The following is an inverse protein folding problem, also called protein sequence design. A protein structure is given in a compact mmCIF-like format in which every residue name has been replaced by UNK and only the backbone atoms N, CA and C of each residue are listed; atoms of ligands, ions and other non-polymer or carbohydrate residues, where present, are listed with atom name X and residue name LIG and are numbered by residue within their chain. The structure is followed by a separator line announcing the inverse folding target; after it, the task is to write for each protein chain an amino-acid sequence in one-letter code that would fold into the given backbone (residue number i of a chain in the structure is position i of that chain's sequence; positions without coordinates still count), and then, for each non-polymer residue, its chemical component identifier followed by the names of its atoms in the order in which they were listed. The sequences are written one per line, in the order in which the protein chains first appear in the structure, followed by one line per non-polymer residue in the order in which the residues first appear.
data_IF_301519034608
#
_entry.id   IF_301519034608
#
_cell.length_a   1.000
_cell.length_b   1.000
_cell.length_c   1.000
_cell.angle_alpha   90.00
_cell.angle_beta   90.00
_cell.angle_gamma   90.00
#
_symmetry.space_group_name_H-M   'P 1'
#
loop_
_entity.id
_entity.type
_entity.pdbx_description
1 polymer ?
#
# COMPACT_ATOMS: atom_id res chain seq x y z
N UNK A 1 -29.76 -36.01 -49.93
CA UNK A 1 -28.58 -35.47 -49.08
C UNK A 1 -27.91 -36.64 -48.26
N UNK A 2 -28.58 -37.87 -47.00
CA UNK A 2 -28.10 -39.18 -47.04
C UNK A 2 -27.15 -39.54 -47.93
N UNK A 3 -26.96 -39.94 -49.20
CA UNK A 3 -26.39 -40.94 -49.46
C UNK A 3 -24.93 -39.78 -49.87
N UNK A 4 -25.15 -39.11 -50.23
CA UNK A 4 -24.41 -38.02 -50.67
C UNK A 4 -23.16 -37.93 -49.15
N UNK A 5 -23.68 -38.02 -48.33
CA UNK A 5 -22.85 -37.45 -46.39
C UNK A 5 -22.29 -39.14 -46.30
N UNK A 6 -22.65 -40.06 -46.71
CA UNK A 6 -21.98 -41.11 -46.34
C UNK A 6 -20.83 -41.54 -47.33
N UNK A 7 -20.86 -41.15 -48.67
CA UNK A 7 -19.56 -41.41 -48.63
C UNK A 7 -18.98 -40.27 -48.94
N UNK A 8 -19.05 -38.97 -48.47
CA UNK A 8 -18.15 -37.87 -47.97
C UNK A 8 -17.54 -38.53 -46.87
N UNK A 9 -18.33 -39.16 -45.92
CA UNK A 9 -17.90 -39.67 -44.57
C UNK A 9 -16.56 -40.57 -44.67
N UNK A 10 -17.16 -41.57 -45.91
CA UNK A 10 -15.93 -42.95 -45.80
C UNK A 10 -14.54 -42.25 -46.56
N UNK A 11 -14.88 -41.22 -47.19
CA UNK A 11 -13.52 -40.23 -47.56
C UNK A 11 -12.56 -39.71 -46.76
N UNK A 12 -13.66 -39.35 -45.60
CA UNK A 12 -13.16 -37.95 -44.56
C UNK A 12 -12.74 -39.12 -43.46
N UNK A 13 -13.03 -40.37 -43.41
CA UNK A 13 -12.63 -41.57 -42.32
C UNK A 13 -11.37 -41.71 -42.91
N UNK A 14 -10.81 -42.10 -44.10
CA UNK A 14 -9.94 -42.36 -44.99
C UNK A 14 -8.77 -41.61 -44.53
N UNK A 15 -9.20 -40.10 -44.70
CA UNK A 15 -8.37 -39.29 -44.90
C UNK A 15 -7.68 -38.76 -43.19
N UNK A 16 -8.38 -38.83 -42.12
CA UNK A 16 -8.12 -38.71 -40.74
C UNK A 16 -8.34 -37.16 -40.56
N UNK A 17 -8.33 -36.38 -41.83
CA UNK A 17 -8.01 -35.13 -41.51
C UNK A 17 -9.11 -34.44 -40.46
N UNK A 18 -8.91 -34.01 -39.26
CA UNK A 18 -9.67 -33.68 -38.09
C UNK A 18 -10.22 -32.37 -38.39
N UNK A 19 -9.69 -31.32 -39.33
CA UNK A 19 -10.50 -30.60 -39.61
C UNK A 19 -11.60 -30.37 -39.93
N UNK A 20 -11.51 -31.05 -41.40
CA UNK A 20 -12.69 -31.79 -42.42
C UNK A 20 -13.40 -32.66 -41.34
N UNK A 21 -13.42 -33.22 -40.65
CA UNK A 21 -14.16 -34.33 -39.53
C UNK A 21 -15.02 -33.46 -38.65
N UNK A 22 -14.59 -32.00 -38.53
CA UNK A 22 -15.10 -30.73 -37.51
C UNK A 22 -16.02 -30.46 -38.16
N UNK A 23 -16.01 -29.79 -39.23
CA UNK A 23 -16.48 -29.03 -40.27
C UNK A 23 -17.50 -30.02 -40.63
N UNK A 24 -17.46 -31.38 -40.87
CA UNK A 24 -18.36 -32.06 -41.58
C UNK A 24 -19.36 -32.49 -40.05
N UNK A 25 -18.99 -32.36 -39.24
CA UNK A 25 -20.19 -32.68 -38.09
C UNK A 25 -20.65 -31.29 -37.47
N UNK A 26 -20.09 -30.43 -38.12
CA UNK A 26 -21.38 -29.08 -37.71
C UNK A 26 -22.03 -28.67 -38.58
N UNK A 27 -22.26 -29.65 -39.81
CA UNK A 27 -23.12 -29.34 -40.57
C UNK A 27 -24.26 -30.42 -39.91
N UNK A 28 -24.25 -31.78 -39.79
CA UNK A 28 -24.80 -32.70 -39.51
C UNK A 28 -26.35 -32.09 -38.46
N UNK A 29 -27.49 -32.25 -39.24
CA UNK A 29 -28.60 -32.37 -38.42
C UNK A 29 -28.75 -33.10 -37.32
N UNK A 30 -29.36 -32.63 -35.98
CA UNK A 30 -29.48 -33.32 -34.71
C UNK A 30 -30.54 -34.35 -35.15
N UNK A 31 -31.31 -33.97 -36.63
CA UNK A 31 -32.44 -34.66 -36.52
C UNK A 31 -32.63 -36.00 -37.12
N UNK A 32 -31.85 -36.29 -37.52
CA UNK A 32 -31.13 -37.68 -38.40
C UNK A 32 -30.87 -39.09 -37.62
N UNK A 33 -31.40 -39.84 -38.07
CA UNK A 33 -31.52 -41.41 -37.30
C UNK A 33 -30.34 -41.74 -37.17
N UNK A 34 -29.05 -41.44 -37.72
CA UNK A 34 -27.82 -41.86 -37.91
C UNK A 34 -27.04 -40.94 -37.41
N UNK A 35 -27.14 -39.48 -36.37
CA UNK A 35 -26.74 -38.65 -35.87
C UNK A 35 -25.80 -39.17 -34.85
N UNK A 36 -26.38 -40.32 -33.58
CA UNK A 36 -25.69 -40.07 -33.12
C UNK A 36 -24.84 -41.29 -33.23
N UNK A 37 -24.63 -42.40 -33.84
CA UNK A 37 -24.03 -43.31 -34.65
C UNK A 37 -22.62 -43.02 -35.39
N UNK A 38 -22.83 -41.93 -36.19
CA UNK A 38 -22.06 -40.96 -36.90
C UNK A 38 -20.86 -39.81 -36.14
N UNK A 39 -21.30 -39.13 -35.33
CA UNK A 39 -21.11 -38.40 -33.85
C UNK A 39 -19.98 -39.19 -33.76
N UNK A 40 -20.22 -40.45 -32.98
CA UNK A 40 -19.87 -41.63 -31.87
C UNK A 40 -18.31 -41.48 -32.72
N UNK A 41 -18.59 -42.17 -34.18
CA UNK A 41 -17.66 -42.63 -34.97
C UNK A 41 -16.77 -41.43 -34.89
N UNK A 42 -17.01 -40.46 -35.82
CA UNK A 42 -15.67 -39.49 -35.49
C UNK A 42 -15.58 -38.94 -34.00
N UNK A 43 -16.09 -38.95 -33.39
CA UNK A 43 -15.82 -38.59 -31.70
C UNK A 43 -14.34 -39.59 -31.36
N UNK A 44 -14.53 -40.82 -32.02
CA UNK A 44 -12.87 -41.90 -31.86
C UNK A 44 -11.55 -41.65 -32.48
N UNK A 45 -11.90 -40.98 -33.83
CA UNK A 45 -11.10 -40.40 -34.20
C UNK A 45 -10.54 -39.23 -33.68
N UNK A 46 -11.37 -37.70 -33.38
CA UNK A 46 -11.10 -37.30 -32.79
C UNK A 46 -10.19 -37.15 -31.32
N UNK A 47 -10.75 -37.96 -30.98
CA UNK A 47 -9.93 -38.22 -29.63
C UNK A 47 -8.23 -39.03 -29.67
N UNK A 48 -8.14 -39.78 -30.76
CA UNK A 48 -6.47 -40.17 -31.44
C UNK A 48 -5.79 -39.21 -31.73
N UNK A 49 -6.84 -38.30 -32.78
CA UNK A 49 -5.49 -36.81 -33.29
C UNK A 49 -4.69 -36.39 -32.53
N UNK A 50 -4.73 -36.50 -30.99
CA UNK A 50 -3.41 -35.35 -30.51
C UNK A 50 -3.95 -33.81 -30.86
N UNK A 51 -5.22 -33.74 -31.39
CA UNK A 51 -5.49 -32.27 -32.02
C UNK A 51 -5.82 -31.56 -30.61
N UNK A 52 -5.65 -31.07 -29.48
CA UNK A 52 -6.98 -30.52 -28.35
C UNK A 52 -7.76 -29.47 -28.84
N UNK A 53 -7.38 -28.40 -29.99
CA UNK A 53 -7.87 -27.46 -30.35
C UNK A 53 -9.18 -28.04 -31.62
N UNK A 54 -9.09 -29.13 -32.18
CA UNK A 54 -9.81 -29.75 -32.98
C UNK A 54 -10.59 -30.55 -31.56
N UNK A 55 -10.35 -31.33 -30.96
CA UNK A 55 -11.20 -31.70 -29.49
C UNK A 55 -11.98 -30.81 -28.84
N UNK A 56 -11.53 -30.07 -28.79
CA UNK A 56 -12.16 -28.54 -28.04
C UNK A 56 -13.46 -27.85 -29.15
N UNK A 57 -13.08 -28.16 -30.13
CA UNK A 57 -14.28 -27.47 -31.24
C UNK A 57 -15.18 -28.31 -31.59
N UNK A 58 -14.49 -29.92 -31.98
CA UNK A 58 -15.60 -30.92 -31.67
C UNK A 58 -16.32 -30.77 -30.31
N UNK A 59 -16.35 -30.78 -29.19
CA UNK A 59 -17.06 -31.21 -27.99
C UNK A 59 -17.78 -29.71 -27.83
N UNK A 60 -17.66 -28.69 -28.77
CA UNK A 60 -18.68 -28.02 -28.92
C UNK A 60 -20.18 -28.29 -29.92
N UNK A 61 -19.64 -29.12 -30.20
CA UNK A 61 -20.79 -29.19 -31.60
C UNK A 61 -21.81 -30.57 -30.94
N UNK A 62 -21.07 -31.21 -30.39
CA UNK A 62 -21.87 -32.85 -29.66
C UNK A 62 -22.79 -32.75 -28.70
N UNK A 63 -23.88 -33.35 -28.70
CA UNK A 63 -24.29 -33.06 -27.34
C UNK A 63 -23.54 -33.86 -26.21
N UNK A 64 -24.29 -33.72 -24.90
CA UNK A 64 -23.22 -34.03 -23.62
C UNK A 64 -23.02 -35.20 -23.21
N UNK A 65 -23.92 -36.17 -23.96
CA UNK A 65 -23.69 -37.40 -23.31
C UNK A 65 -22.38 -38.18 -23.13
N UNK A 66 -21.32 -37.89 -24.20
CA UNK A 66 -20.33 -38.29 -24.02
C UNK A 66 -18.73 -37.30 -23.99
N UNK A 67 -19.13 -35.97 -23.58
CA UNK A 67 -17.79 -35.15 -23.34
C UNK A 67 -16.57 -35.92 -22.46
N UNK A 68 -16.99 -36.82 -21.19
CA UNK A 68 -16.31 -37.71 -20.84
C UNK A 68 -15.10 -38.02 -21.49
N UNK A 69 -15.31 -38.93 -22.86
CA UNK A 69 -14.49 -39.20 -23.41
C UNK A 69 -13.27 -38.39 -24.28
N UNK A 70 -13.70 -36.81 -24.66
CA UNK A 70 -13.05 -35.40 -24.74
C UNK A 70 -12.19 -34.95 -23.65
N UNK A 71 -12.84 -34.81 -22.51
CA UNK A 71 -12.21 -34.58 -21.33
C UNK A 71 -11.07 -35.56 -21.12
N UNK A 72 -10.93 -36.65 -21.33
CA UNK A 72 -9.92 -37.39 -20.86
C UNK A 72 -8.56 -37.42 -22.21
N UNK A 73 -9.25 -37.23 -23.48
CA UNK A 73 -8.67 -36.57 -24.91
C UNK A 73 -7.57 -35.76 -24.41
N UNK A 74 -8.17 -34.58 -23.82
CA UNK A 74 -7.75 -32.95 -23.25
C UNK A 74 -6.80 -33.15 -22.46
N UNK A 75 -6.92 -33.91 -21.14
CA UNK A 75 -6.03 -34.64 -20.55
C UNK A 75 -4.88 -35.16 -20.30
N UNK A 76 -5.12 -36.27 -21.68
CA UNK A 76 -3.79 -36.80 -22.20
C UNK A 76 -2.97 -36.56 -22.91
N UNK A 77 -3.36 -35.25 -23.80
CA UNK A 77 -2.28 -34.90 -25.18
C UNK A 77 -2.77 -33.56 -24.65
N UNK A 78 -2.88 -32.27 -23.62
CA UNK A 78 -3.33 -31.01 -23.85
C UNK A 78 -2.15 -30.59 -22.65
N UNK A 79 -1.85 -29.87 -22.58
CA UNK A 79 -1.09 -28.87 -21.44
C UNK A 79 -2.23 -28.53 -20.65
N UNK A 80 -2.16 -27.26 -19.47
CA UNK A 80 -2.38 -26.76 -18.40
C UNK A 80 -3.96 -25.90 -19.18
N UNK A 81 -3.14 -25.36 -19.80
CA UNK A 81 -3.84 -24.32 -20.75
C UNK A 81 -5.04 -24.24 -21.96
N UNK A 82 -4.62 -26.00 -22.31
CA UNK A 82 -5.51 -26.27 -23.19
C UNK A 82 -6.79 -27.06 -21.97
N UNK A 83 -6.73 -27.24 -21.28
CA UNK A 83 -7.35 -28.15 -19.87
C UNK A 83 -8.54 -26.80 -19.88
N UNK A 84 -7.87 -25.89 -19.16
CA UNK A 84 -8.39 -24.71 -18.81
C UNK A 84 -9.44 -24.24 -19.92
N UNK A 85 -8.77 -23.81 -21.43
CA UNK A 85 -9.89 -23.15 -22.43
C UNK A 85 -11.05 -24.14 -22.77
N UNK A 86 -10.75 -25.37 -22.61
CA UNK A 86 -11.31 -26.41 -23.00
C UNK A 86 -12.82 -26.44 -21.63
N UNK A 87 -12.12 -26.46 -20.33
CA UNK A 87 -13.07 -26.20 -19.33
C UNK A 87 -14.03 -25.01 -19.38
N UNK A 88 -13.49 -23.43 -19.89
CA UNK A 88 -13.97 -22.48 -19.99
C UNK A 88 -15.05 -22.40 -21.65
N UNK A 89 -14.83 -23.01 -22.56
CA UNK A 89 -15.46 -23.17 -23.61
C UNK A 89 -16.77 -24.04 -23.56
N UNK A 90 -16.73 -25.17 -22.65
CA UNK A 90 -17.77 -25.89 -22.46
C UNK A 90 -18.63 -24.97 -21.16
N UNK A 91 -18.42 -24.29 -20.08
CA UNK A 91 -18.69 -23.80 -19.28
C UNK A 91 -19.86 -22.52 -19.89
N UNK A 92 -19.37 -21.95 -21.19
CA UNK A 92 -19.99 -20.83 -21.82
C UNK A 92 -20.88 -21.34 -22.79
N UNK A 93 -21.47 -22.52 -23.21
CA UNK A 93 -21.72 -22.96 -24.10
C UNK A 93 -23.59 -22.87 -22.94
N UNK A 94 -24.52 -22.52 -23.40
CA UNK A 94 -26.10 -22.53 -23.54
C UNK A 94 -26.36 -23.57 -23.60
N UNK A 95 -25.69 -25.34 -23.11
CA UNK A 95 -26.86 -26.25 -23.12
C UNK A 95 -27.78 -26.15 -22.54
N UNK A 96 -29.38 -26.60 -23.43
CA UNK A 96 -30.43 -26.85 -22.38
C UNK A 96 -29.73 -28.18 -21.28
N UNK A 97 -29.75 -28.23 -20.35
CA UNK A 97 -29.55 -29.35 -19.66
C UNK A 97 -31.37 -29.48 -19.07
N UNK A 98 -31.71 -30.61 -19.22
CA UNK A 98 -32.76 -31.11 -18.69
C UNK A 98 -33.05 -31.17 -17.12
N UNK A 99 -32.23 -30.73 -16.81
CA UNK A 99 -32.11 -30.95 -14.90
C UNK A 99 -32.45 -29.44 -14.76
N UNK A 100 -33.25 -29.33 -13.23
CA UNK A 100 -33.31 -28.13 -12.33
C UNK A 100 -32.37 -27.36 -11.69
N UNK A 101 -30.97 -28.35 -12.03
CA UNK A 101 -30.02 -27.66 -11.18
C UNK A 101 -29.05 -26.81 -11.92
N UNK A 102 -29.17 -26.61 -13.26
CA UNK A 102 -28.49 -25.29 -13.97
C UNK A 102 -27.17 -25.11 -13.81
N UNK A 103 -26.68 -26.69 -13.95
CA UNK A 103 -25.12 -26.84 -14.24
C UNK A 103 -24.81 -27.01 -15.33
N UNK A 104 -23.59 -26.37 -15.84
CA UNK A 104 -23.15 -26.29 -17.25
C UNK A 104 -22.10 -27.25 -17.98
N UNK A 105 -21.21 -27.56 -16.96
CA UNK A 105 -20.34 -28.65 -17.19
C UNK A 105 -20.98 -30.33 -16.65
N UNK A 106 -20.36 -31.06 -17.29
CA UNK A 106 -21.09 -32.69 -16.50
C UNK A 106 -19.75 -33.01 -15.72
N UNK A 107 -20.36 -33.62 -14.30
CA UNK A 107 -19.35 -33.83 -13.82
C UNK A 107 -18.59 -34.09 -13.54
N UNK A 108 -18.27 -35.70 -14.30
CA UNK A 108 -17.34 -36.22 -14.15
C UNK A 108 -16.21 -35.83 -14.94
N UNK A 109 -16.72 -34.74 -16.14
CA UNK A 109 -15.57 -33.71 -17.05
C UNK A 109 -15.16 -32.20 -16.27
N UNK A 110 -15.51 -31.88 -15.00
CA UNK A 110 -15.47 -31.59 -14.27
C UNK A 110 -14.29 -31.79 -13.35
N UNK A 111 -14.47 -32.90 -12.74
CA UNK A 111 -14.13 -33.80 -11.90
C UNK A 111 -12.10 -34.37 -12.85
N UNK A 112 -12.33 -34.82 -14.26
CA UNK A 112 -11.48 -34.99 -14.90
C UNK A 112 -10.27 -34.08 -14.98
N UNK A 113 -10.96 -32.45 -15.21
CA UNK A 113 -10.07 -31.27 -15.56
C UNK A 113 -9.56 -30.71 -14.27
N UNK A 114 -10.59 -30.60 -13.39
CA UNK A 114 -9.97 -30.60 -12.01
C UNK A 114 -8.54 -31.13 -11.76
N UNK A 115 -8.64 -32.45 -11.48
CA UNK A 115 -7.46 -33.43 -10.97
C UNK A 115 -6.43 -33.16 -12.39
N UNK A 116 -6.36 -32.82 -13.49
CA UNK A 116 -5.64 -32.54 -14.01
C UNK A 116 -4.94 -31.03 -13.85
N UNK A 117 -5.56 -30.08 -13.64
CA UNK A 117 -5.12 -28.34 -13.48
C UNK A 117 -4.10 -28.46 -12.42
N UNK A 118 -4.79 -29.62 -11.01
CA UNK A 118 -4.13 -29.88 -9.64
C UNK A 118 -2.62 -30.12 -9.97
N UNK A 119 -2.53 -31.83 -11.07
CA UNK A 119 -1.63 -32.54 -10.95
C UNK A 119 -0.17 -31.37 -11.49
N UNK A 120 -0.44 -30.19 -12.10
CA UNK A 120 0.06 -29.77 -13.21
C UNK A 120 0.70 -28.34 -12.59
N UNK A 121 -0.12 -27.79 -11.53
CA UNK A 121 0.68 -26.77 -10.29
C UNK A 121 0.87 -25.29 -10.92
N UNK A 122 0.42 -25.29 -11.86
CA UNK A 122 0.60 -23.34 -12.68
C UNK A 122 -0.93 -22.54 -11.85
N UNK A 123 0.00 -21.84 -10.85
CA UNK A 123 -1.11 -20.95 -9.48
C UNK A 123 -1.92 -20.55 -10.40
N UNK A 124 -1.70 -19.88 -11.77
CA UNK A 124 -2.70 -18.62 -12.47
C UNK A 124 -3.85 -19.87 -13.29
N UNK A 125 -3.49 -21.08 -13.47
CA UNK A 125 -4.60 -22.01 -14.34
C UNK A 125 -5.24 -22.34 -12.94
N UNK A 126 -4.84 -22.72 -11.70
CA UNK A 126 -5.66 -22.63 -10.35
C UNK A 126 -6.85 -21.75 -10.30
N UNK A 127 -6.22 -20.62 -10.01
CA UNK A 127 -7.11 -19.33 -9.52
C UNK A 127 -8.24 -19.40 -11.06
N UNK A 128 -7.70 -18.90 -11.89
CA UNK A 128 -8.68 -18.83 -12.92
C UNK A 128 -9.40 -20.00 -13.15
N UNK A 129 -9.47 -21.01 -13.38
CA UNK A 129 -9.82 -22.38 -13.08
C UNK A 129 -11.44 -22.19 -11.78
N UNK A 130 -10.86 -21.97 -10.61
CA UNK A 130 -11.70 -21.64 -9.51
C UNK A 130 -12.63 -20.12 -10.00
N UNK A 131 -11.91 -19.02 -10.52
CA UNK A 131 -13.05 -17.86 -10.77
C UNK A 131 -14.38 -18.63 -11.76
N UNK A 132 -13.40 -19.33 -12.71
CA UNK A 132 -14.65 -19.42 -14.31
C UNK A 132 -15.16 -20.48 -14.16
N UNK A 133 -15.57 -21.68 -13.45
CA UNK A 133 -15.91 -22.67 -13.78
C UNK A 133 -17.05 -22.85 -12.21
N UNK A 134 -18.50 -23.04 -12.53
CA UNK A 134 -19.13 -22.60 -11.63
C UNK A 134 -19.31 -24.35 -11.73
N UNK A 135 -19.21 -24.33 -9.98
CA UNK A 135 -19.09 -25.78 -8.86
C UNK A 135 -18.26 -26.30 -8.89
N UNK A 136 -16.63 -25.72 -9.18
CA UNK A 136 -15.67 -26.04 -9.36
C UNK A 136 -14.92 -26.63 -7.53
N UNK A 137 -14.76 -27.78 -7.19
CA UNK A 137 -14.31 -28.11 -6.15
C UNK A 137 -13.26 -27.60 -5.39
N UNK A 138 -13.76 -26.04 -4.87
CA UNK A 138 -12.97 -25.02 -4.56
C UNK A 138 -11.93 -25.38 -3.29
N UNK A 139 -12.15 -26.34 -2.21
CA UNK A 139 -11.24 -27.10 -1.27
C UNK A 139 -10.25 -27.83 -1.89
N UNK A 140 -10.22 -28.78 -3.11
CA UNK A 140 -9.71 -29.32 -3.94
C UNK A 140 -8.40 -28.11 -4.43
N UNK A 141 -8.92 -27.08 -5.30
CA UNK A 141 -8.16 -26.22 -5.63
C UNK A 141 -7.56 -25.32 -5.19
N UNK A 142 -8.06 -24.87 -3.79
CA UNK A 142 -7.25 -24.35 -2.70
C UNK A 142 -5.90 -25.65 -2.33
N UNK A 143 -6.23 -26.54 -1.92
CA UNK A 143 -4.97 -27.30 -1.43
C UNK A 143 -4.02 -27.54 -2.54
N UNK A 144 -4.26 -27.55 -3.70
CA UNK A 144 -3.73 -27.22 -5.04
C UNK A 144 -2.69 -25.93 -4.73
N UNK A 145 -3.71 -24.84 -4.96
CA UNK A 145 -2.70 -23.59 -4.65
C UNK A 145 -1.73 -23.27 -3.26
N UNK A 146 -2.18 -24.19 -2.50
CA UNK A 146 -1.55 -23.87 -1.05
C UNK A 146 -0.22 -24.64 -1.40
N UNK A 147 -0.19 -26.07 -2.42
CA UNK A 147 1.29 -26.90 -2.77
C UNK A 147 2.12 -26.44 -3.76
N UNK A 148 1.83 -25.89 -4.21
CA UNK A 148 2.63 -24.81 -5.72
C UNK A 148 2.34 -23.57 -5.72
N UNK A 149 1.85 -22.47 -4.59
CA UNK A 149 1.52 -21.29 -5.03
C UNK A 149 2.90 -20.48 -3.86
N UNK A 150 3.10 -19.41 -4.74
CA UNK A 150 3.73 -18.33 -3.40
C UNK A 150 3.26 -18.04 -2.72
N UNK A 151 3.40 -17.16 -1.71
CA UNK A 151 2.67 -16.27 -1.08
C UNK A 151 1.58 -15.21 -1.79
N UNK A 152 2.38 -14.59 -2.82
CA UNK A 152 1.44 -14.21 -3.95
C UNK A 152 0.09 -15.02 -4.21
N UNK A 153 0.66 -16.00 -4.81
CA UNK A 153 -0.13 -16.60 -5.60
C UNK A 153 -1.97 -16.83 -4.61
N UNK A 154 -1.03 -17.55 -3.54
CA UNK A 154 -1.99 -17.79 -2.47
C UNK A 154 -3.04 -16.20 -1.89
N UNK A 155 -2.75 -15.34 -1.92
CA UNK A 155 -3.03 -13.97 -1.88
C UNK A 155 -4.23 -13.70 -3.05
N UNK A 156 -3.46 -13.81 -4.46
CA UNK A 156 -4.18 -13.64 -5.45
C UNK A 156 -5.71 -14.67 -5.32
N UNK A 157 -5.22 -15.75 -5.34
CA UNK A 157 -6.08 -16.57 -4.94
C UNK A 157 -7.71 -16.03 -4.03
N UNK A 158 -7.18 -15.88 -2.77
CA UNK A 158 -8.49 -15.52 -1.47
C UNK A 158 -8.75 -14.38 -2.37
N UNK A 159 -8.23 -13.22 -2.72
CA UNK A 159 -8.71 -11.78 -2.92
C UNK A 159 -9.56 -12.04 -4.94
N UNK A 160 -9.78 -13.36 -5.21
CA UNK A 160 -10.59 -13.56 -6.33
C UNK A 160 -11.58 -15.00 -6.41
N UNK A 161 -11.45 -16.04 -5.86
CA UNK A 161 -11.98 -17.00 -5.11
C UNK A 161 -13.12 -16.93 -4.27
N UNK A 162 -13.91 -17.43 -3.72
CA UNK A 162 -14.94 -16.99 -3.35
C UNK A 162 -15.72 -19.06 -2.86
N UNK A 163 -15.54 -18.77 -1.32
CA UNK A 163 -15.85 -20.22 -0.47
C UNK A 163 -14.65 -21.15 -0.28
N UNK A 164 -13.82 -20.37 -0.21
CA UNK A 164 -12.41 -20.98 0.07
C UNK A 164 -12.39 -21.78 1.86
N UNK A 165 -12.08 -22.08 2.90
CA UNK A 165 -11.38 -22.66 3.86
C UNK A 165 -10.55 -21.08 4.31
N UNK A 166 -10.89 -20.76 4.81
CA UNK A 166 -9.79 -19.27 5.10
C UNK A 166 -9.00 -19.52 6.22
N UNK A 167 -9.36 -20.26 7.37
CA UNK A 167 -8.34 -20.56 7.96
C UNK A 167 -6.82 -21.70 7.55
N UNK A 168 -7.74 -22.36 6.57
CA UNK A 168 -6.37 -23.46 5.10
C UNK A 168 -5.58 -22.35 4.66
N UNK A 169 -5.88 -21.21 4.03
CA UNK A 169 -4.90 -20.64 3.22
C UNK A 169 -4.51 -19.60 4.52
N UNK A 170 -4.66 -19.07 5.69
CA UNK A 170 -4.06 -18.32 7.02
C UNK A 170 -2.98 -18.90 7.03
N UNK A 171 -2.99 -21.15 7.38
CA UNK A 171 -1.61 -21.41 7.84
C UNK A 171 -0.84 -21.85 6.23
N UNK A 172 -1.27 -21.26 5.61
CA UNK A 172 -0.09 -21.81 3.82
C UNK A 172 0.09 -19.89 4.08
N UNK A 173 -0.33 -18.84 4.16
CA UNK A 173 -0.04 -17.61 3.76
C UNK A 173 1.60 -17.82 5.05
N UNK A 174 1.19 -17.98 6.43
CA UNK A 174 2.03 -17.66 7.50
C UNK A 174 3.16 -18.38 7.54
N UNK A 175 3.30 -20.06 6.84
CA UNK A 175 4.00 -21.16 6.13
C UNK A 175 5.02 -20.45 5.07
N UNK A 176 4.30 -20.04 4.79
CA UNK A 176 5.26 -19.69 2.99
C UNK A 176 5.59 -18.28 3.06
N UNK A 177 5.58 -17.51 3.89
CA UNK A 177 5.42 -16.41 4.18
C UNK A 177 7.28 -16.48 4.63
N UNK A 178 7.03 -16.97 6.08
CA UNK A 178 8.70 -17.47 6.71
C UNK A 178 9.21 -18.01 6.21
N UNK A 179 9.04 -19.44 5.09
CA UNK A 179 10.02 -20.17 4.33
C UNK A 179 10.63 -19.06 2.84
N UNK A 180 9.65 -18.24 2.50
CA UNK A 180 10.34 -17.03 1.21
C UNK A 180 10.87 -16.31 2.14
N UNK A 181 11.31 -15.85 3.32
CA UNK A 181 11.79 -14.76 3.96
C UNK A 181 13.24 -15.45 4.51
N UNK A 182 13.30 -16.72 5.21
CA UNK A 182 14.04 -17.51 5.54
C UNK A 182 15.43 -17.90 4.12
N UNK A 183 14.81 -17.89 3.44
CA UNK A 183 15.42 -18.61 1.93
C UNK A 183 16.31 -16.99 1.78
N UNK A 184 15.61 -15.73 1.70
CA UNK A 184 16.43 -14.93 1.63
C UNK A 184 17.06 -14.42 2.20
N UNK A 185 17.16 -14.66 3.61
CA UNK A 185 17.89 -14.04 4.69
C UNK A 185 19.30 -14.62 4.58
N UNK A 186 19.20 -16.18 4.08
CA UNK A 186 20.21 -17.01 3.66
C UNK A 186 21.26 -16.77 2.42
N UNK A 187 20.65 -16.38 1.80
CA UNK A 187 21.51 -16.00 0.37
C UNK A 187 22.39 -14.50 0.48
N UNK A 188 21.65 -13.96 1.14
CA UNK A 188 22.29 -12.26 2.19
C UNK A 188 23.64 -12.69 2.41
N UNK A 189 23.47 -13.65 3.04
CA UNK A 189 24.33 -14.28 3.91
C UNK A 189 25.54 -14.60 3.20
N UNK A 190 25.24 -15.24 2.21
CA UNK A 190 26.41 -15.35 1.21
C UNK A 190 27.36 -14.41 0.11
N UNK A 191 26.80 -13.22 -0.20
CA UNK A 191 26.60 -12.23 -0.86
C UNK A 191 27.22 -10.80 -0.28
N UNK A 192 28.83 -10.75 -0.08
CA UNK A 192 29.26 -9.89 0.60
C UNK A 192 29.52 -8.42 -0.23
N UNK A 193 27.74 -8.07 -0.53
CA UNK A 193 27.49 -6.89 -1.51
C UNK A 193 26.44 -6.06 -0.48
N UNK A 194 26.99 -5.85 0.45
CA UNK A 194 26.17 -5.31 2.04
C UNK A 194 24.80 -4.15 1.57
N UNK A 195 25.20 -3.08 0.83
CA UNK A 195 24.10 -2.19 0.38
C UNK A 195 23.02 -2.96 -0.14
N UNK A 196 23.15 -2.89 -1.75
CA UNK A 196 22.44 -3.45 -2.74
C UNK A 196 21.30 -4.83 -2.61
N UNK A 197 21.99 -5.83 -2.10
CA UNK A 197 21.39 -6.92 -1.13
C UNK A 197 20.89 -6.15 -0.35
N UNK A 198 20.92 -5.54 0.64
CA UNK A 198 19.62 -5.20 1.85
C UNK A 198 18.48 -4.83 1.22
N UNK A 199 19.11 -3.46 0.37
CA UNK A 199 17.88 -3.08 -0.52
C UNK A 199 16.76 -3.71 -0.97
N UNK A 200 17.39 -4.83 -1.75
CA UNK A 200 16.50 -5.96 -2.46
C UNK A 200 15.76 -6.72 -1.84
N UNK A 201 16.65 -7.05 -0.41
CA UNK A 201 15.90 -7.87 0.81
C UNK A 201 14.93 -7.19 1.02
N UNK A 202 14.92 -5.77 1.29
CA UNK A 202 13.84 -5.46 2.16
C UNK A 202 12.99 -5.03 1.85
N UNK A 203 12.72 -4.68 0.42
CA UNK A 203 11.82 -4.72 -0.97
C UNK A 203 11.29 -6.07 -1.16
N UNK A 204 11.48 -6.99 -0.88
CA UNK A 204 11.00 -8.11 -1.08
C UNK A 204 10.15 -8.89 0.17
N UNK A 205 10.98 -8.47 1.44
CA UNK A 205 9.92 -8.72 2.58
C UNK A 205 9.19 -7.41 2.67
N UNK A 206 8.93 -6.38 2.10
CA UNK A 206 8.16 -5.52 2.11
C UNK A 206 6.89 -5.70 1.45
N UNK A 207 6.85 -6.46 -0.01
CA UNK A 207 6.47 -7.09 -0.72
C UNK A 207 5.70 -8.17 -0.24
N UNK A 208 6.33 -9.22 0.63
CA UNK A 208 5.84 -10.34 1.45
C UNK A 208 4.71 -10.00 2.66
N UNK A 209 5.28 -9.52 3.37
CA UNK A 209 4.41 -8.12 4.87
C UNK A 209 2.75 -7.70 3.83
N UNK A 210 3.27 -7.29 3.06
CA UNK A 210 2.08 -6.60 2.17
C UNK A 210 0.98 -7.73 1.92
N UNK A 211 1.30 -8.48 0.99
CA UNK A 211 0.70 -9.68 0.82
C UNK A 211 -0.32 -10.19 2.17
N UNK A 212 0.40 -10.37 3.02
CA UNK A 212 -0.05 -10.88 4.56
C UNK A 212 -0.46 -9.84 5.39
N UNK A 213 -0.24 -8.46 5.40
CA UNK A 213 -1.63 -7.38 5.02
C UNK A 213 -2.97 -7.64 4.62
N UNK A 214 -2.36 -7.46 3.66
CA UNK A 214 -3.85 -7.17 2.61
C UNK A 214 -4.67 -8.69 2.83
N UNK A 215 -3.99 -9.56 2.98
CA UNK A 215 -4.97 -10.85 3.37
C UNK A 215 -5.99 -10.70 4.69
N UNK A 216 -5.13 -10.22 5.58
CA UNK A 216 -5.90 -9.91 6.75
C UNK A 216 -6.53 -9.15 6.56
N UNK A 217 -6.77 -8.00 5.79
CA UNK A 217 -7.43 -6.44 5.78
C UNK A 217 -8.76 -6.76 5.17
N UNK A 218 -8.75 -8.21 4.05
CA UNK A 218 -9.73 -8.31 3.44
C UNK A 218 -10.55 -9.83 3.23
N UNK A 219 -9.95 -10.54 4.37
CA UNK A 219 -10.50 -12.03 4.41
C UNK A 219 -11.62 -11.54 6.03
N UNK A 220 -13.01 -11.90 5.78
CA UNK A 220 -13.75 -11.79 6.40
C UNK A 220 -13.67 -12.76 7.24
N UNK A 221 -14.19 -13.48 8.58
CA UNK A 221 -14.54 -14.29 9.27
C UNK A 221 -13.20 -15.23 9.45
N UNK A 222 -11.75 -14.60 10.16
CA UNK A 222 -10.59 -14.85 10.77
C UNK A 222 -10.81 -15.03 11.88
N UNK A 223 -10.84 -16.79 12.66
CA UNK A 223 -10.98 -16.93 13.78
C UNK A 223 -9.69 -16.40 14.83
N UNK A 224 -9.92 -16.19 16.19
CA UNK A 224 -9.02 -15.14 16.98
C UNK A 224 -7.55 -16.13 16.80
N UNK A 225 -7.47 -17.90 16.84
CA UNK A 225 -6.22 -18.01 15.88
C UNK A 225 -5.81 -18.06 15.02
N UNK A 226 -6.58 -17.83 14.14
CA UNK A 226 -6.00 -17.61 12.70
C UNK A 226 -5.64 -16.06 12.30
N UNK A 227 -6.00 -14.98 14.02
CA UNK A 227 -5.48 -13.65 13.72
C UNK A 227 -4.38 -14.08 14.75
N UNK A 228 -4.06 -14.44 15.86
CA UNK A 228 -2.71 -14.55 16.26
C UNK A 228 -1.59 -15.16 15.21
N UNK A 229 -1.84 -15.91 14.65
CA UNK A 229 -0.61 -16.84 13.59
C UNK A 229 -0.27 -15.78 12.60
N UNK A 230 -1.42 -14.68 12.33
CA UNK A 230 -1.01 -13.78 11.16
C UNK A 230 -0.06 -12.98 11.82
N UNK A 231 -0.50 -12.25 13.23
CA UNK A 231 -0.28 -11.44 13.93
C UNK A 231 1.60 -11.99 14.35
N UNK A 232 1.55 -13.25 14.71
CA UNK A 232 3.25 -13.51 14.82
C UNK A 232 3.85 -13.46 13.35
N UNK A 233 3.01 -13.66 12.28
CA UNK A 233 3.77 -13.99 11.05
C UNK A 233 4.28 -12.76 10.72
N UNK A 234 3.63 -11.53 10.68
CA UNK A 234 3.69 -9.60 10.43
C UNK A 234 4.84 -9.72 11.25
N UNK A 235 4.87 -9.79 12.96
CA UNK A 235 5.94 -9.32 13.35
C UNK A 235 7.29 -10.47 13.16
N UNK A 236 7.25 -11.52 12.39
CA UNK A 236 8.00 -11.99 12.32
C UNK A 236 9.21 -11.99 10.71
N UNK A 237 7.93 -10.98 10.02
CA UNK A 237 8.88 -10.47 8.84
C UNK A 237 9.14 -8.82 9.50
N UNK A 238 9.42 -8.14 10.22
CA UNK A 238 10.35 -7.29 11.00
C UNK A 238 9.95 -6.53 10.15
N UNK A 239 8.90 -5.99 9.61
CA UNK A 239 8.46 -4.70 8.65
C UNK A 239 7.54 -3.56 9.43
N UNK A 240 8.16 -2.40 9.90
CA UNK A 240 7.33 -1.58 10.80
C UNK A 240 6.28 -1.08 10.32
N UNK A 241 6.43 -0.82 8.79
CA UNK A 241 5.43 -0.63 8.42
C UNK A 241 4.16 -1.45 8.27
N UNK A 242 4.36 -2.57 8.13
CA UNK A 242 3.16 -3.45 8.14
C UNK A 242 2.45 -3.73 9.50
N UNK A 243 3.63 -3.65 10.73
CA UNK A 243 3.46 -4.07 11.81
C UNK A 243 2.43 -3.13 12.47
N UNK A 244 2.83 -1.49 11.92
CA UNK A 244 1.84 -0.55 12.33
C UNK A 244 0.35 -0.55 11.40
N UNK A 245 0.20 -1.06 10.21
CA UNK A 245 -1.10 -0.69 9.49
C UNK A 245 -1.65 -2.20 10.49
N UNK A 246 -1.33 -3.04 10.15
CA UNK A 246 -1.73 -4.32 11.10
C UNK A 246 -2.69 -3.80 12.58
N UNK A 247 -1.54 -2.79 13.26
CA UNK A 247 -2.30 -2.22 14.50
C UNK A 247 -3.64 -1.55 14.13
N UNK A 248 -4.02 -1.00 13.16
CA UNK A 248 -5.23 -0.20 12.98
C UNK A 248 -6.25 -1.50 12.65
N UNK A 249 -6.03 -2.44 12.23
CA UNK A 249 -7.00 -3.87 12.38
C UNK A 249 -7.60 -4.24 13.36
N UNK A 250 -8.86 -3.87 13.68
CA UNK A 250 -9.92 -4.65 14.78
C UNK A 250 -9.61 -5.73 14.96
N UNK A 251 -9.29 -6.41 16.54
CA UNK A 251 -9.19 -7.43 16.77
C UNK A 251 -7.67 -8.27 17.16
N UNK A 252 -7.00 -7.02 16.43
CA UNK A 252 -5.25 -7.72 16.60
C UNK A 252 -4.85 -7.61 17.88
N UNK A 253 -3.59 -8.38 18.14
CA UNK A 253 -2.92 -8.51 19.70
C UNK A 253 -2.22 -6.89 19.42
N UNK A 254 -2.88 -6.12 19.43
CA UNK A 254 -1.95 -4.72 19.75
C UNK A 254 -0.49 -4.43 20.74
N UNK A 255 -1.02 -5.25 21.92
CA UNK A 255 0.10 -5.15 23.28
C UNK A 255 1.57 -6.07 22.31
N UNK A 256 1.32 -7.13 21.56
CA UNK A 256 2.25 -7.96 20.55
C UNK A 256 3.09 -7.04 19.93
N UNK A 257 2.05 -6.21 18.96
CA UNK A 257 2.08 -5.51 17.57
C UNK A 257 3.38 -4.22 17.96
N UNK A 258 3.03 -4.09 19.60
CA UNK A 258 3.81 -2.69 19.74
C UNK A 258 4.95 -3.08 20.40
N UNK A 259 5.03 -4.40 21.24
CA UNK A 259 6.40 -4.55 21.57
C UNK A 259 7.62 -5.26 20.38
N UNK A 260 7.05 -5.42 19.20
CA UNK A 260 7.67 -6.11 18.54
C UNK A 260 8.52 -4.67 17.80
N UNK A 261 7.45 -3.99 17.33
CA UNK A 261 7.37 -2.52 16.83
C UNK A 261 8.98 -1.71 17.60
N UNK A 262 8.81 -1.81 19.12
CA UNK A 262 9.82 -0.65 19.42
C UNK A 262 10.82 -1.49 19.86
N UNK A 263 11.07 -3.02 19.16
CA UNK A 263 12.44 -4.01 19.69
C UNK A 263 13.03 -3.70 18.48
N UNK A 264 12.00 -2.87 17.27
CA UNK A 264 13.24 -3.25 15.97
C UNK A 264 14.28 -2.38 15.75
N UNK A 265 15.41 -3.31 15.37
CA UNK A 265 16.25 -2.33 15.66
C UNK A 265 16.59 -1.48 13.89
N UNK A 266 16.25 -0.27 13.48
CA UNK A 266 16.00 0.31 12.40
C UNK A 266 16.37 1.77 12.99
N UNK A 267 17.11 2.31 11.97
CA UNK A 267 17.12 4.41 12.16
C UNK A 267 16.88 5.15 11.49
N UNK A 268 16.16 4.54 10.46
CA UNK A 268 15.66 5.45 9.24
C UNK A 268 14.40 6.71 9.59
N UNK A 269 14.11 6.93 8.90
CA UNK A 269 13.33 8.09 9.13
C UNK A 269 11.94 7.10 8.53
N UNK A 270 11.54 6.42 7.77
CA UNK A 270 10.06 5.99 7.29
C UNK A 270 9.82 5.07 8.70
N UNK A 271 10.68 4.31 9.65
CA UNK A 271 10.69 3.46 10.74
C UNK A 271 10.25 4.68 12.29
N UNK A 272 11.09 5.56 12.31
CA UNK A 272 10.46 6.66 12.75
C UNK A 272 8.67 7.56 13.27
N UNK A 273 8.97 8.09 11.52
CA UNK A 273 7.31 7.84 10.81
C UNK A 273 5.92 6.65 11.39
N UNK A 274 6.62 5.66 11.28
CA UNK A 274 5.60 4.20 11.32
C UNK A 274 5.50 4.59 13.04
N UNK A 275 6.31 4.67 13.69
CA UNK A 275 6.45 4.42 15.13
C UNK A 275 5.54 6.03 15.81
N UNK A 276 5.69 7.23 14.88
CA UNK A 276 4.77 8.29 14.98
C UNK A 276 3.18 8.12 15.01
N UNK A 277 3.26 7.36 13.99
CA UNK A 277 1.46 7.09 12.99
C UNK A 277 1.19 5.91 14.59
N UNK A 278 2.03 4.89 15.00
CA UNK A 278 1.00 3.94 15.73
C UNK A 278 1.00 4.85 16.85
N UNK A 279 1.74 5.84 17.45
CA UNK A 279 1.58 6.33 18.42
C UNK A 279 0.18 7.38 18.66
N UNK A 280 -0.07 8.01 17.37
CA UNK A 280 -1.22 9.03 16.58
C UNK A 280 -2.26 8.35 16.94
N UNK A 281 -2.45 7.03 15.64
CA UNK A 281 -3.52 6.75 15.73
C UNK A 281 -4.11 5.50 16.02
N UNK A 282 -3.02 4.35 16.79
CA UNK A 282 -3.63 3.82 17.99
C UNK A 282 -3.92 3.58 19.45
N UNK A 283 -5.23 3.71 19.81
CA UNK A 283 -5.52 4.18 20.95
C UNK A 283 -5.38 3.67 22.15
N UNK A 284 -4.86 2.14 21.92
CA UNK A 284 -3.96 1.98 23.54
C UNK A 284 -2.26 2.19 23.03
N UNK A 285 -1.91 2.87 22.50
CA UNK A 285 -0.24 2.82 22.56
C UNK A 285 -0.02 3.49 23.09
N UNK A 286 1.21 3.07 23.73
CA UNK A 286 1.75 3.72 25.34
C UNK A 286 2.85 4.37 24.76
N UNK A 287 2.04 5.66 24.91
CA UNK A 287 2.34 6.72 24.13
C UNK A 287 3.79 7.20 24.96
N UNK A 288 4.69 6.85 26.55
CA UNK A 288 5.95 7.39 27.27
C UNK A 288 6.64 6.32 26.06
N UNK A 289 6.69 4.96 25.92
CA UNK A 289 8.22 4.16 25.27
C UNK A 289 8.03 4.52 23.80
N UNK A 290 6.50 4.75 22.82
CA UNK A 290 6.77 5.55 21.60
C UNK A 290 7.92 6.80 21.96
N UNK A 291 7.14 7.66 22.64
CA UNK A 291 8.52 8.58 22.96
C UNK A 291 9.63 8.63 23.08
N UNK A 292 10.15 7.81 24.13
CA UNK A 292 11.47 7.28 24.32
C UNK A 292 11.73 7.17 23.26
N UNK A 293 11.29 5.92 22.39
CA UNK A 293 12.17 5.53 21.72
C UNK A 293 12.26 6.29 20.36
N UNK A 294 11.11 7.45 19.98
CA UNK A 294 11.24 8.27 18.81
C UNK A 294 12.53 9.64 19.11
N UNK A 295 12.94 9.56 20.18
CA UNK A 295 13.87 10.66 20.84
C UNK A 295 15.06 9.73 20.77
N UNK A 296 15.17 8.52 21.15
CA UNK A 296 16.91 7.97 20.97
C UNK A 296 17.23 8.24 19.36
N UNK A 297 15.80 7.95 18.66
CA UNK A 297 16.25 7.92 17.26
C UNK A 297 16.80 9.33 16.65
N UNK A 298 16.93 10.34 17.06
CA UNK A 298 16.95 11.84 16.98
C UNK A 298 16.73 12.44 15.76
N UNK A 299 15.23 11.94 15.33
CA UNK A 299 15.23 12.99 14.17
C UNK A 299 14.56 13.69 14.46
N UNK A 300 14.66 15.06 14.34
CA UNK A 300 14.02 16.48 14.46
C UNK A 300 12.60 16.63 14.42
N UNK A 301 12.30 15.91 12.66
CA UNK A 301 11.03 16.33 12.24
C UNK A 301 9.97 15.50 13.09
N UNK A 302 10.29 14.14 13.40
CA UNK A 302 9.71 13.24 14.06
C UNK A 302 9.29 13.98 15.80
N UNK A 303 10.50 14.06 16.06
CA UNK A 303 10.71 14.74 17.40
C UNK A 303 9.06 15.84 17.52
N UNK A 304 9.47 16.80 16.44
CA UNK A 304 7.87 18.31 16.13
C UNK A 304 6.90 17.46 16.13
N UNK A 305 6.92 16.52 15.21
CA UNK A 305 5.65 16.46 14.63
C UNK A 305 4.64 15.39 16.00
N UNK A 306 5.48 14.68 16.26
CA UNK A 306 5.46 13.75 17.82
C UNK A 306 4.74 14.61 18.78
N UNK A 307 5.61 15.94 19.43
CA UNK A 307 5.18 17.28 20.19
C UNK A 307 3.86 17.73 19.90
N UNK A 308 3.61 17.89 18.42
CA UNK A 308 2.23 18.41 17.73
C UNK A 308 1.43 17.66 18.17
N UNK A 309 1.43 16.67 17.40
CA UNK A 309 0.07 15.57 17.37
C UNK A 309 -0.32 15.12 18.45
N UNK A 310 0.32 14.34 19.07
CA UNK A 310 0.26 12.88 19.87
C UNK A 310 -0.26 13.60 21.31
N UNK A 311 -1.76 12.71 21.90
CA UNK A 311 -1.45 13.37 22.85
C UNK A 311 -0.97 12.69 24.34
N UNK A 312 -0.56 13.51 25.47
CA UNK A 312 -0.46 12.67 26.67
C UNK A 312 1.04 12.52 26.42
N UNK A 313 1.91 13.34 25.99
CA UNK A 313 3.22 13.48 25.86
C UNK A 313 3.86 14.10 27.12
N UNK A 314 5.06 13.81 27.23
CA UNK A 314 5.83 14.97 28.24
C UNK A 314 6.34 15.94 26.66
N UNK A 315 6.12 17.07 26.84
CA UNK A 315 6.22 18.31 26.42
C UNK A 315 8.20 19.03 26.75
N UNK A 316 8.00 18.39 28.23
CA UNK A 316 9.46 18.85 28.63
C UNK A 316 10.47 18.26 27.67
N UNK A 317 10.52 16.90 28.36
CA UNK A 317 11.70 15.89 27.40
C UNK A 317 11.49 16.27 26.00
N UNK A 318 10.70 16.72 25.38
CA UNK A 318 10.72 16.56 23.48
C UNK A 318 11.46 18.05 23.07
N UNK A 319 10.78 18.75 24.06
CA UNK A 319 12.09 20.62 23.81
C UNK A 319 12.64 19.98 24.21
N UNK A 320 13.69 19.73 25.06
CA UNK A 320 14.69 19.37 25.90
C UNK A 320 15.78 19.06 24.88
N UNK A 321 15.21 17.76 23.84
CA UNK A 321 16.33 17.40 22.96
C UNK A 321 15.97 17.92 21.24
N UNK A 322 14.70 19.35 21.26
CA UNK A 322 14.98 19.94 19.98
C UNK A 322 16.13 21.27 20.28
N UNK A 323 16.09 21.65 21.76
CA UNK A 323 16.33 22.37 22.32
C UNK A 323 18.85 21.65 22.31
N UNK A 324 18.47 20.73 22.31
CA UNK A 324 20.09 20.24 22.56
C UNK A 324 20.22 20.27 20.74
N UNK A 325 19.71 19.75 19.96
CA UNK A 325 19.81 19.54 18.32
C UNK A 325 20.53 21.11 18.11
N UNK A 326 19.98 22.07 18.40
CA UNK A 326 20.26 23.10 18.03
C UNK A 326 19.71 23.90 16.61
N UNK A 327 18.78 23.15 16.13
CA UNK A 327 18.10 23.72 14.76
C UNK A 327 17.27 24.88 15.09
N UNK A 328 17.97 25.86 14.83
CA UNK A 328 17.31 27.33 14.45
C UNK A 328 15.48 27.56 13.72
N UNK A 329 15.75 26.53 12.99
CA UNK A 329 13.96 26.05 12.57
C UNK A 329 13.35 25.23 13.30
N UNK A 330 13.66 23.99 13.82
CA UNK A 330 12.92 23.33 15.03
C UNK A 330 12.27 23.99 15.72
N UNK A 331 13.69 24.70 16.51
CA UNK A 331 13.60 25.50 17.29
C UNK A 331 11.77 26.46 17.39
N UNK A 332 11.80 27.03 16.70
CA UNK A 332 10.84 28.23 15.82
C UNK A 332 9.83 27.25 15.77
N UNK A 333 9.80 26.47 14.85
CA UNK A 333 8.49 25.36 14.61
C UNK A 333 8.18 24.79 15.93
N UNK A 334 8.77 25.00 16.85
CA UNK A 334 8.13 23.98 18.05
C UNK A 334 7.45 25.26 19.07
N UNK A 335 8.07 26.28 19.59
CA UNK A 335 7.48 27.45 19.88
C UNK A 335 6.27 27.75 19.45
N UNK A 336 6.18 27.77 18.03
CA UNK A 336 5.02 28.05 16.96
C UNK A 336 3.58 27.43 17.31
N UNK A 337 4.45 26.07 17.48
CA UNK A 337 3.13 25.07 16.77
C UNK A 337 2.52 24.16 18.05
N UNK A 338 3.48 23.82 18.96
CA UNK A 338 3.43 22.98 20.44
C UNK A 338 3.03 23.96 21.20
N UNK A 339 1.47 23.26 22.19
CA UNK A 339 1.12 23.74 23.37
C UNK A 339 1.90 23.55 24.59
N UNK A 340 1.91 24.49 25.30
CA UNK A 340 2.53 23.69 26.88
C UNK A 340 4.49 23.64 26.85
N UNK A 341 4.62 24.34 25.88
CA UNK A 341 5.79 25.03 25.93
C UNK A 341 6.82 25.90 26.96
N UNK A 342 7.84 25.29 27.30
CA UNK A 342 8.83 26.48 28.11
C UNK A 342 9.37 27.59 27.10
N UNK A 343 8.45 28.42 26.89
CA UNK A 343 9.48 29.44 26.34
C UNK A 343 10.53 30.28 26.20
N UNK A 344 10.81 30.39 27.62
CA UNK A 344 12.00 31.05 28.03
C UNK A 344 13.65 30.19 27.78
N UNK A 345 13.26 29.10 27.91
CA UNK A 345 14.44 27.99 27.60
C UNK A 345 14.31 28.29 25.79
N UNK A 346 13.36 27.99 25.25
CA UNK A 346 13.22 28.10 23.88
C UNK A 346 13.46 29.97 23.33
N UNK A 347 13.77 30.53 24.01
CA UNK A 347 14.41 31.90 23.70
C UNK A 347 15.72 32.18 24.02
N UNK A 348 16.36 31.34 25.12
CA UNK A 348 17.40 30.95 25.67
C UNK A 348 18.13 30.24 23.81
N UNK A 349 17.63 29.11 23.86
CA UNK A 349 17.92 28.46 22.37
C UNK A 349 18.21 29.01 21.07
N UNK A 350 16.83 29.66 21.02
CA UNK A 350 17.01 30.66 19.83
C UNK A 350 18.17 31.44 19.28
N UNK A 351 18.25 31.89 20.80
CA UNK A 351 19.79 33.08 21.01
C UNK A 351 20.95 32.37 20.77
N UNK A 352 21.40 31.11 20.90
CA UNK A 352 22.55 30.14 21.31
C UNK A 352 22.88 29.54 19.45
N UNK A 353 21.86 29.80 18.73
CA UNK A 353 21.83 29.18 17.78
C UNK A 353 22.72 30.53 16.69
N UNK A 354 22.39 31.90 17.05
CA UNK A 354 23.18 32.67 16.33
C UNK A 354 22.45 33.13 15.09
N UNK A 355 21.33 32.18 14.21
CA UNK A 355 20.58 32.84 12.82
C UNK A 355 19.21 33.73 13.54
N UNK A 356 20.32 34.43 12.69
CA UNK A 356 19.65 35.90 12.95
C UNK A 356 17.66 36.16 12.24
N UNK A 357 17.96 35.36 11.32
CA UNK A 357 16.54 35.55 10.42
C UNK A 357 15.72 34.48 11.37
N UNK A 358 16.13 33.68 11.73
CA UNK A 358 15.23 32.70 12.36
C UNK A 358 15.03 33.79 13.63
N UNK A 359 15.79 34.25 14.55
CA UNK A 359 15.63 35.06 15.58
C UNK A 359 14.19 36.04 15.09
N UNK A 360 14.53 36.76 14.31
CA UNK A 360 13.78 37.53 13.59
C UNK A 360 12.21 37.16 13.48
N UNK A 361 12.08 36.38 12.66
CA UNK A 361 11.06 35.69 12.84
C UNK A 361 10.42 35.05 14.19
N UNK A 362 10.72 34.43 15.00
CA UNK A 362 10.95 33.97 16.26
C UNK A 362 10.19 35.22 16.76
N UNK A 363 10.91 36.40 17.26
CA UNK A 363 10.30 37.45 17.65
C UNK A 363 9.54 37.95 16.76
N UNK A 364 8.82 38.26 15.51
CA UNK A 364 7.81 38.50 15.10
C UNK A 364 6.71 37.64 15.24
N UNK A 365 6.66 36.30 15.22
CA UNK A 365 5.16 35.22 14.85
C UNK A 365 4.89 34.99 16.25
N UNK A 366 6.14 34.95 17.64
CA UNK A 366 5.88 34.41 18.60
C UNK A 366 5.39 35.37 19.00
N UNK A 367 3.81 35.48 20.09
CA UNK A 367 2.97 36.08 21.23
C UNK A 367 4.13 35.57 22.82
N UNK A 368 3.85 36.79 23.35
CA UNK A 368 4.51 36.33 24.81
C UNK A 368 5.70 36.07 24.76
N UNK A 369 6.99 36.67 23.82
CA UNK A 369 8.36 36.51 24.01
C UNK A 369 9.44 37.90 24.45
N UNK A 370 10.17 37.50 25.06
CA UNK A 370 11.27 38.84 25.31
C UNK A 370 11.87 39.28 23.93
N UNK A 371 10.99 40.04 23.60
CA UNK A 371 11.56 41.29 22.37
C UNK A 371 12.97 41.72 22.63
N UNK A 372 12.94 41.76 24.07
CA UNK A 372 14.18 42.97 24.05
C UNK A 372 15.29 41.94 24.37
N UNK A 373 15.39 40.64 25.04
CA UNK A 373 16.34 40.08 25.19
C UNK A 373 16.96 39.72 23.58
N UNK A 374 15.79 38.82 22.86
CA UNK A 374 15.93 38.86 21.49
C UNK A 374 16.94 39.89 20.29
N UNK A 375 16.10 41.26 20.60
CA UNK A 375 16.85 42.12 20.39
C UNK A 375 18.26 42.49 20.52
N UNK A 376 19.10 42.47 21.75
CA UNK A 376 19.68 42.35 22.32
C UNK A 376 21.06 41.03 21.97
N UNK A 377 20.65 40.40 21.86
CA UNK A 377 21.49 39.45 20.73
C UNK A 377 22.21 39.48 19.98
N UNK A 378 21.20 40.36 18.69
CA UNK A 378 21.48 41.11 17.79
C UNK A 378 22.36 42.16 17.80
N UNK A 379 22.64 42.78 18.57
CA UNK A 379 22.93 43.87 18.63
C UNK A 379 24.12 43.76 17.68
N UNK A 380 25.13 43.04 17.09
CA UNK A 380 26.33 43.47 16.26
C UNK A 380 25.61 42.68 14.90
N UNK A 381 24.55 42.26 14.80
CA UNK A 381 24.54 42.38 13.47
C UNK A 381 24.29 43.37 12.58
N UNK A 382 24.17 43.18 11.09
CA UNK A 382 23.72 44.06 10.11
C UNK A 382 22.40 44.08 9.92
N UNK A 383 21.69 43.11 10.71
CA UNK A 383 20.52 42.68 9.96
C UNK A 383 18.81 43.28 11.24
N UNK A 384 20.27 43.96 11.97
CA UNK A 384 19.68 44.96 13.56
C UNK A 384 18.19 45.15 12.71
N UNK A 385 18.25 46.20 11.70
CA UNK A 385 17.55 47.08 10.83
C UNK A 385 16.25 46.50 10.52
N UNK A 386 16.23 44.91 9.79
CA UNK A 386 15.30 44.44 9.80
C UNK A 386 14.29 44.04 10.67
N UNK A 387 15.07 43.50 12.11
CA UNK A 387 14.61 43.15 13.45
C UNK A 387 13.46 44.27 13.51
N UNK A 388 14.62 45.81 13.50
CA UNK A 388 13.26 46.96 14.23
C UNK A 388 12.36 47.48 13.05
N UNK A 389 12.07 46.59 11.86
CA UNK A 389 11.22 46.88 11.11
C UNK A 389 10.02 45.70 11.01
N UNK A 390 10.25 44.57 11.25
CA UNK A 390 9.51 43.38 11.43
C UNK A 390 8.69 42.92 12.40
N UNK A 391 9.59 43.24 13.75
CA UNK A 391 9.25 42.94 14.74
C UNK A 391 8.45 44.36 15.76
N UNK A 392 7.40 43.66 16.26
CA UNK A 392 6.76 44.63 17.16
C UNK A 392 6.87 44.49 18.52
N UNK A 393 7.22 45.97 18.85
CA UNK A 393 7.51 46.93 20.20
C UNK A 393 9.36 46.55 20.12
N UNK A 394 10.15 46.45 19.44
CA UNK A 394 11.47 45.99 19.20
C UNK A 394 12.05 47.97 19.96
N UNK A 395 12.50 48.17 20.25
CA UNK A 395 13.25 49.04 21.03
C UNK A 395 14.24 50.11 20.11
N UNK A 396 14.00 51.26 19.27
CA UNK A 396 14.56 51.83 18.13
C UNK A 396 15.80 52.57 19.19
N UNK A 397 15.66 52.92 20.33
CA UNK A 397 16.66 53.52 20.54
C UNK A 397 17.80 53.39 20.83
N UNK A 398 18.16 51.98 21.11
CA UNK A 398 19.14 51.04 21.25
C UNK A 398 19.75 50.84 20.20
N UNK A 399 19.52 50.86 18.81
CA UNK A 399 19.71 51.00 17.59
C UNK A 399 20.43 52.50 17.69
N UNK A 400 19.83 53.67 17.61
CA UNK A 400 19.82 54.83 17.34
C UNK A 400 21.73 54.74 18.30
N UNK A 401 21.70 54.77 19.13
CA UNK A 401 23.09 54.52 20.32
C UNK A 401 23.87 53.74 19.65
N UNK A 402 24.27 52.60 19.21
CA UNK A 402 24.89 51.99 19.13
C UNK A 402 25.48 52.53 17.37
N UNK A 403 24.59 52.87 16.74
CA UNK A 403 24.86 52.89 15.00
C UNK A 403 23.98 54.38 15.20
N UNK A 404 24.77 55.16 15.65
CA UNK A 404 24.18 56.81 15.24
C UNK A 404 23.91 57.24 13.56
N UNK A 405 24.44 56.87 13.36
CA UNK A 405 24.52 56.96 11.43
C UNK A 405 23.62 56.18 10.63
N UNK A 406 22.60 55.35 11.44
CA UNK A 406 21.70 55.13 10.99
C UNK A 406 20.09 55.73 11.40
N UNK A 407 20.61 57.04 11.60
CA UNK A 407 18.93 57.67 12.43
C UNK A 407 18.36 57.56 10.64
N UNK A 408 18.96 58.85 10.35
CA UNK A 408 17.75 59.16 8.78
C UNK A 408 17.22 57.54 8.16
N UNK A 409 17.96 56.45 8.43
CA UNK A 409 16.70 55.15 8.16
C UNK A 409 16.01 55.01 9.03
N UNK A 410 16.46 54.99 10.10
CA UNK A 410 15.34 54.36 11.79
C UNK A 410 14.72 55.65 11.67
N UNK A 411 14.52 56.94 11.20
CA UNK A 411 13.34 57.70 11.71
C UNK A 411 12.88 57.28 10.36
N UNK A 412 13.20 56.85 9.23
CA UNK A 412 12.28 56.62 7.68
C UNK A 412 11.00 55.46 8.12
N UNK A 413 11.94 54.58 8.72
CA UNK A 413 11.13 53.39 8.84
C UNK A 413 10.11 53.67 10.54
N UNK A 414 10.47 54.36 11.45
CA UNK A 414 9.58 54.38 12.89
C UNK A 414 8.11 54.87 11.98
N UNK A 415 8.53 56.18 10.54
CA UNK A 415 7.09 56.77 10.17
C UNK A 415 6.50 56.12 9.12
N UNK A 416 7.09 54.51 8.50
CA UNK A 416 6.37 53.02 7.74
C UNK A 416 5.53 52.62 8.84
N UNK A 417 6.30 52.65 10.19
CA UNK A 417 5.83 51.28 10.94
C UNK A 417 4.72 52.35 11.80
N UNK A 418 5.01 53.57 11.60
CA UNK A 418 3.21 54.22 12.22
C UNK A 418 2.01 54.49 11.11
N UNK A 419 2.59 54.23 9.89
CA UNK A 419 1.64 54.41 9.24
C UNK A 419 0.89 53.19 8.66
N UNK A 420 1.79 52.15 9.03
CA UNK A 420 1.05 50.35 8.76
C UNK A 420 0.54 50.40 10.05
N UNK A 421 1.12 51.02 11.47
CA UNK A 421 -0.04 50.43 12.62
C UNK A 421 -1.65 51.17 12.06
N UNK A 422 -1.32 52.55 12.00
CA UNK A 422 -2.57 53.41 11.20
C UNK A 422 -3.59 52.43 10.48
N UNK A 423 -3.06 51.72 9.65
CA UNK A 423 -3.52 51.34 8.64
C UNK A 423 -4.35 49.79 9.00
N UNK A 424 -3.20 49.37 10.44
CA UNK A 424 -3.88 48.10 10.51
C UNK A 424 -5.02 48.49 11.46
N UNK A 425 -4.71 49.37 12.32
CA UNK A 425 -6.29 49.61 12.78
C UNK A 425 -7.22 50.22 11.84
N UNK A 426 -7.30 51.02 11.22
CA UNK A 426 -8.51 51.53 10.23
C UNK A 426 -8.92 49.96 9.77
N UNK A 427 -8.03 49.29 9.11
CA UNK A 427 -8.17 48.00 8.50
C UNK A 427 -9.39 47.28 10.27
N UNK A 428 -8.78 46.97 10.64
CA UNK A 428 -9.78 46.18 12.40
C UNK A 428 -10.84 46.80 12.47
N UNK A 429 -11.00 48.34 12.75
CA UNK A 429 -12.14 48.87 12.57
C UNK A 429 -13.33 48.34 11.02
N UNK A 430 -12.72 48.17 9.94
CA UNK A 430 -13.34 47.80 9.21
C UNK A 430 -13.98 46.22 8.81
N UNK A 431 -13.47 45.44 10.08
CA UNK A 431 -13.45 43.78 10.38
C UNK A 431 -13.46 43.30 9.63
N UNK A 432 -12.29 43.61 8.52
CA UNK A 432 -11.12 43.19 7.64
C UNK A 432 -10.46 41.91 8.22
N UNK A 433 -11.14 40.40 7.57
CA UNK A 433 -9.75 39.21 8.54
C UNK A 433 -8.44 39.14 8.63
N UNK A 434 -7.80 38.93 9.45
CA UNK A 434 -6.46 39.21 9.89
C UNK A 434 -5.80 38.77 9.18
N UNK A 435 -6.24 37.77 8.10
CA UNK A 435 -5.09 36.93 7.19
C UNK A 435 -5.08 37.62 5.91
N UNK A 436 -6.11 39.10 5.50
CA UNK A 436 -6.05 39.29 4.12
C UNK A 436 -5.43 40.78 4.94
N UNK A 437 -5.31 41.45 6.11
CA UNK A 437 -4.72 42.61 6.77
C UNK A 437 -3.17 42.13 6.36
N UNK A 438 -2.73 41.28 6.85
CA UNK A 438 -1.20 40.67 6.73
C UNK A 438 -1.09 40.73 5.23
N UNK A 439 -2.37 40.67 4.04
CA UNK A 439 -1.59 40.25 2.92
C UNK A 439 -1.57 42.06 2.48
N UNK A 440 -2.36 42.64 2.69
CA UNK A 440 -2.32 44.26 2.14
C UNK A 440 -1.06 44.98 2.65
N UNK A 441 -1.04 44.31 3.90
CA UNK A 441 0.31 45.43 4.64
C UNK A 441 1.84 44.71 4.34
N UNK A 442 1.85 43.27 3.62
CA UNK A 442 3.23 42.88 2.98
C UNK A 442 3.34 43.63 1.48
N UNK A 443 1.79 43.91 1.04
CA UNK A 443 2.04 44.49 -0.54
C UNK A 443 2.73 46.33 -0.60
N UNK A 444 1.95 46.92 0.81
CA UNK A 444 2.35 48.24 1.11
C UNK A 444 3.94 48.67 1.19
N UNK A 445 4.92 47.76 0.54
CA UNK A 445 6.31 47.55 0.51
C UNK A 445 6.64 48.61 -1.00
N UNK A 446 6.20 47.59 -2.11
CA UNK A 446 6.90 47.79 -3.45
C UNK A 446 7.60 49.34 -3.59
N UNK A 447 6.75 49.87 -3.91
CA UNK A 447 6.66 51.32 -4.38
C UNK A 447 7.61 52.25 -3.94
N UNK A 448 7.82 51.98 -2.86
CA UNK A 448 9.01 53.36 -1.57
C UNK A 448 10.43 52.61 -2.11
N UNK A 449 10.80 51.92 -2.03
CA UNK A 449 12.25 51.18 -1.54
C UNK A 449 13.35 51.11 -3.24
N UNK A 450 12.35 51.05 -4.52
CA UNK A 450 12.98 50.90 -5.79
C UNK A 450 13.53 52.52 -6.55
N UNK A 451 12.87 53.60 -5.56
CA UNK A 451 13.34 55.28 -5.69
C UNK A 451 14.42 55.67 -5.17
N UNK A 452 15.06 54.90 -4.21
CA UNK A 452 15.57 55.29 -3.25
C UNK A 452 17.33 54.78 -2.96
#
# INVERSE_FOLDING_TARGET
MLRKTLDELDELLKSGDTYSIVDFADLLSKKEESYTKIIKTLQSIIIDSRNVKQITRFAKIIDTSDIGLLCNAVVKYGNDCDAYYFACDLNRQKIPFDSSSGDRLPFDCLRILQEKICKNLSPRYITSFAMGIKNANIDLLTDAIISCGTVKNIYQFSSSVLGFDSSKLCKAICIKSIEEFEALSSNICLKNCEEFARDSFNATVSVIAGYVYRFIFNTNNLSSSDIELLTDTICALNNSKYIYLSAMIDGMNIDLLQEKILQLDNKSKSYADNLYNFAKNVKSADTERFQSKIIDLNIHEVIYNFARDVKGVDIGKLQDHIIKQNSSTYIYQFARNVKGVDMESLEAAIIETHDVKTIISFARDIECVDVQKLQNSMISSKDMLMFIVEVQNAKLNNVLFKFPELKSQVDLLTQERNEKLVLRNELSELEVPNNDVLEILKNFKISKIMDS
#
